data_IF_734103262207
#
_entry.id   IF_734103262207
#
_cell.length_a   1.000
_cell.length_b   1.000
_cell.length_c   1.000
_cell.angle_alpha   90.00
_cell.angle_beta   90.00
_cell.angle_gamma   90.00
#
_symmetry.space_group_name_H-M   'P 1'
#
loop_
_entity.id
_entity.type
_entity.pdbx_description
1 polymer ?
#
# COMPACT_ATOMS: atom_id res chain seq x y z
N UNK A 1 -19.98 -10.89 -17.16
CA UNK A 1 -19.52 -11.99 -17.03
C UNK A 1 -18.12 -11.42 -16.62
N UNK A 2 -17.71 -12.58 -15.51
CA UNK A 2 -16.15 -11.83 -14.66
C UNK A 2 -15.46 -12.44 -15.84
N UNK A 3 -14.35 -11.68 -15.92
CA UNK A 3 -13.37 -12.20 -17.09
C UNK A 3 -12.65 -13.00 -16.22
N UNK A 4 -12.25 -14.40 -16.39
CA UNK A 4 -11.60 -15.51 -15.29
C UNK A 4 -10.10 -14.43 -15.00
N UNK A 5 -9.89 -14.49 -13.48
CA UNK A 5 -8.83 -13.98 -13.11
C UNK A 5 -7.61 -14.67 -14.16
N UNK A 6 -6.49 -13.88 -14.40
CA UNK A 6 -5.30 -14.40 -14.85
C UNK A 6 -5.35 -15.83 -13.78
N UNK A 7 -4.37 -17.25 -14.09
CA UNK A 7 -4.26 -18.07 -12.67
C UNK A 7 -3.42 -17.63 -11.98
N UNK A 8 -4.09 -17.29 -10.32
CA UNK A 8 -2.99 -17.70 -9.71
C UNK A 8 -2.77 -15.76 -9.02
N UNK A 9 -3.73 -14.84 -9.90
CA UNK A 9 -3.69 -13.49 -9.45
C UNK A 9 -4.64 -13.42 -7.49
N UNK A 10 -4.39 -12.69 -6.62
CA UNK A 10 -4.40 -12.57 -5.07
C UNK A 10 -5.07 -11.61 -5.25
N UNK A 11 -4.98 -10.35 -6.46
CA UNK A 11 -5.62 -9.04 -6.06
C UNK A 11 -6.47 -8.89 -7.67
N UNK A 12 -7.27 -8.30 -8.22
CA UNK A 12 -8.36 -8.25 -9.45
C UNK A 12 -8.70 -6.85 -9.67
N UNK A 13 -8.47 -6.41 -9.95
CA UNK A 13 -9.56 -4.72 -10.08
C UNK A 13 -9.78 -4.68 -11.92
N UNK A 14 -10.95 -4.71 -12.53
CA UNK A 14 -10.82 -4.31 -13.76
C UNK A 14 -12.03 -3.63 -14.20
N UNK A 15 -11.87 -2.50 -15.28
CA UNK A 15 -12.86 -1.42 -15.61
C UNK A 15 -12.78 -0.43 -14.71
N UNK A 16 -11.67 -0.08 -13.66
CA UNK A 16 -12.32 0.47 -12.62
C UNK A 16 -12.59 2.02 -13.18
N UNK A 17 -12.99 2.70 -12.66
CA UNK A 17 -13.52 4.35 -13.10
C UNK A 17 -13.82 4.50 -11.07
N UNK A 18 -13.14 5.84 -11.28
CA UNK A 18 -13.51 7.11 -9.85
C UNK A 18 -14.08 8.48 -10.43
N UNK A 19 -14.96 8.49 -9.78
CA UNK A 19 -15.00 10.37 -10.06
C UNK A 19 -15.46 10.70 -8.53
N UNK A 20 -15.34 12.34 -8.50
CA UNK A 20 -16.19 12.78 -7.64
C UNK A 20 -16.27 14.05 -7.91
N UNK A 21 -17.77 14.14 -7.67
CA UNK A 21 -18.72 14.74 -8.45
C UNK A 21 -18.42 15.07 -10.06
N UNK A 22 -17.71 16.19 -10.71
CA UNK A 22 -17.81 16.07 -11.88
C UNK A 22 -16.06 15.40 -12.80
N UNK A 23 -15.43 15.48 -11.64
CA UNK A 23 -13.74 15.26 -11.56
C UNK A 23 -13.55 13.86 -11.63
N UNK A 24 -13.02 12.77 -12.72
CA UNK A 24 -12.93 11.57 -13.18
C UNK A 24 -11.25 11.71 -12.99
N UNK A 25 -10.95 10.48 -11.91
CA UNK A 25 -9.62 10.63 -11.04
C UNK A 25 -9.26 9.29 -11.30
N UNK A 26 -9.59 8.15 -11.87
CA UNK A 26 -9.16 6.93 -12.66
C UNK A 26 -10.89 6.92 -13.63
N UNK A 27 -9.87 6.57 -14.95
CA UNK A 27 -10.70 5.86 -15.95
C UNK A 27 -10.16 4.84 -16.52
N UNK A 28 -10.43 3.60 -16.27
CA UNK A 28 -10.34 2.25 -17.26
C UNK A 28 -9.85 2.06 -17.00
N UNK A 29 -9.01 1.38 -15.06
CA UNK A 29 -8.09 0.84 -15.17
C UNK A 29 -8.48 -0.30 -14.73
N UNK A 30 -7.45 -1.34 -15.32
CA UNK A 30 -7.41 -2.74 -14.93
C UNK A 30 -6.19 -2.91 -14.09
N UNK A 31 -6.11 -3.59 -13.27
CA UNK A 31 -5.07 -4.15 -12.39
C UNK A 31 -5.06 -5.93 -12.05
N UNK A 32 -3.75 -6.19 -11.92
CA UNK A 32 -3.84 -7.16 -11.65
C UNK A 32 -2.59 -7.69 -10.72
N UNK A 33 -2.11 -8.90 -9.75
CA UNK A 33 -1.32 -9.35 -9.25
C UNK A 33 -1.54 -10.50 -8.22
N UNK A 34 -0.17 -11.11 -8.89
CA UNK A 34 0.16 -12.62 -7.88
C UNK A 34 0.10 -12.17 -6.23
N UNK A 35 0.07 -13.60 -5.67
CA UNK A 35 0.20 -13.42 -4.35
C UNK A 35 1.78 -12.76 -3.34
N UNK A 36 2.84 -13.20 -4.35
CA UNK A 36 3.96 -12.18 -3.86
C UNK A 36 4.47 -11.71 -4.58
N UNK A 37 3.93 -10.74 -5.54
CA UNK A 37 4.16 -9.98 -6.54
C UNK A 37 4.41 -8.71 -5.16
N UNK A 38 5.68 -7.81 -5.94
CA UNK A 38 5.82 -6.67 -5.28
C UNK A 38 5.96 -5.51 -6.29
N UNK A 39 4.87 -4.53 -6.49
CA UNK A 39 4.31 -3.65 -7.58
C UNK A 39 4.71 -2.36 -6.97
N UNK A 40 5.55 -2.00 -7.99
CA UNK A 40 5.84 0.09 -7.66
C UNK A 40 4.68 -0.01 -8.73
N UNK A 41 4.25 1.74 -7.96
CA UNK A 41 3.39 2.27 -8.44
C UNK A 41 4.44 3.73 -8.91
N UNK A 42 4.42 4.22 -9.96
CA UNK A 42 4.65 5.77 -9.99
C UNK A 42 3.87 6.33 -10.67
N UNK A 43 4.36 8.49 -11.02
CA UNK A 43 3.76 8.72 -11.99
C UNK A 43 3.58 10.42 -11.41
N UNK A 44 3.30 11.64 -12.27
CA UNK A 44 3.25 12.97 -11.89
C UNK A 44 2.35 13.17 -10.49
N UNK A 45 2.25 13.96 -9.48
CA UNK A 45 1.31 14.49 -9.05
C UNK A 45 -0.70 14.68 -9.30
N UNK A 46 -1.20 14.34 -8.96
CA UNK A 46 -2.49 14.25 -9.68
C UNK A 46 -2.79 12.85 -10.43
N UNK A 47 -2.24 12.32 -10.68
CA UNK A 47 -2.15 11.02 -11.86
C UNK A 47 -3.08 9.97 -11.41
N UNK A 48 -3.97 9.51 -9.91
CA UNK A 48 -4.55 9.27 -9.52
C UNK A 48 -4.26 7.95 -8.30
N UNK A 49 -3.11 7.69 -8.25
CA UNK A 49 -2.08 6.42 -7.36
C UNK A 49 -3.30 6.24 -6.50
N UNK A 50 -2.71 7.64 -5.29
CA UNK A 50 -3.74 7.03 -4.24
C UNK A 50 -5.02 7.04 -3.73
N UNK A 51 -5.66 7.67 -5.04
CA UNK A 51 -7.13 7.20 -5.35
C UNK A 51 -7.39 5.49 -5.39
N UNK A 52 -6.16 5.37 -6.50
CA UNK A 52 -6.13 3.82 -7.33
C UNK A 52 -5.88 3.20 -5.47
N UNK A 53 -5.52 3.44 -4.94
CA UNK A 53 -5.09 2.25 -3.43
C UNK A 53 -6.45 2.38 -2.26
N UNK A 54 -7.08 3.71 -2.47
CA UNK A 54 -8.29 3.92 -1.84
C UNK A 54 -9.14 3.19 -2.05
N UNK A 55 -9.73 2.85 -3.72
CA UNK A 55 -10.39 1.84 -4.00
C UNK A 55 -9.92 0.28 -3.72
N UNK A 56 -8.85 0.47 -3.95
CA UNK A 56 -8.45 -0.97 -3.61
C UNK A 56 -8.20 -1.60 -2.68
N UNK A 57 -8.55 -0.45 -1.56
CA UNK A 57 -8.55 -1.14 -0.14
C UNK A 57 -9.75 -0.97 0.71
N UNK A 58 -10.94 -0.31 -0.34
CA UNK A 58 -12.61 -0.44 0.23
C UNK A 58 -12.80 1.25 0.98
N UNK A 59 -11.31 2.03 0.86
CA UNK A 59 -11.61 3.45 1.46
C UNK A 59 -12.96 4.23 0.54
N UNK A 60 -12.53 3.62 -0.54
CA UNK A 60 -13.66 4.67 -1.50
C UNK A 60 -14.35 3.20 -2.39
N UNK A 61 -15.81 3.55 -2.73
CA UNK A 61 -15.78 2.52 -3.57
C UNK A 61 -15.55 3.34 -4.69
N UNK A 62 -15.27 2.25 -5.75
CA UNK A 62 -15.29 2.36 -7.78
C UNK A 62 -16.58 3.11 -7.89
N UNK A 63 -16.18 3.87 -8.91
CA UNK A 63 -17.88 4.39 -9.70
C UNK A 63 -18.06 3.27 -10.55
N UNK A 64 -17.54 2.72 -11.03
CA UNK A 64 -17.94 1.39 -11.88
C UNK A 64 -16.58 0.52 -11.83
N UNK A 65 -16.93 -0.72 -12.58
CA UNK A 65 -15.78 -1.91 -12.11
C UNK A 65 -15.99 -2.66 -11.37
N UNK A 66 -14.81 -3.46 -10.84
CA UNK A 66 -15.21 -4.71 -10.30
C UNK A 66 -14.05 -4.89 -9.61
N UNK A 67 -13.29 -5.39 -8.09
CA UNK A 67 -12.58 -5.99 -7.38
C UNK A 67 -12.93 -7.39 -6.97
N UNK A 68 -11.95 -7.91 -7.27
CA UNK A 68 -11.66 -9.44 -6.44
C UNK A 68 -10.49 -9.70 -5.69
N UNK A 69 -10.77 -10.72 -4.28
CA UNK A 69 -9.50 -10.55 -3.83
C UNK A 69 -9.40 -12.06 -3.01
N UNK A 70 -8.65 -12.51 -3.63
CA UNK A 70 -8.35 -14.63 -3.69
C UNK A 70 -9.63 -14.60 -3.95
N UNK A 71 -9.67 -14.60 -4.94
CA UNK A 71 -10.80 -15.05 -6.02
C UNK A 71 -12.30 -14.69 -5.69
N UNK A 72 -13.14 -13.85 -4.46
CA UNK A 72 -13.97 -12.90 -4.03
C UNK A 72 -13.94 -11.75 -4.56
N UNK A 73 -15.62 -11.60 -4.82
CA UNK A 73 -15.63 -9.97 -4.98
C UNK A 73 -16.17 -9.42 -3.82
N UNK A 74 -14.91 -8.42 -3.98
CA UNK A 74 -15.09 -7.43 -2.47
C UNK A 74 -15.02 -5.74 -3.51
N UNK A 75 -15.87 -5.87 -4.40
CA UNK A 75 -16.42 -4.40 -5.02
C UNK A 75 -17.01 -3.43 -3.94
N UNK A 76 -17.87 -4.19 -2.87
CA UNK A 76 -19.30 -3.67 -2.50
C UNK A 76 -18.69 -3.39 -0.87
N UNK A 77 -17.42 -4.30 -0.74
CA UNK A 77 -16.64 -4.31 0.66
C UNK A 77 -15.86 -2.71 1.74
N UNK A 78 -16.81 -2.53 2.87
CA UNK A 78 -15.65 -1.65 2.69
C UNK A 78 -14.33 -1.63 3.80
N UNK A 79 -13.33 -1.15 3.86
CA UNK A 79 -11.77 -1.10 3.98
C UNK A 79 -11.77 -2.54 5.23
N UNK A 80 -12.39 -2.28 6.62
CA UNK A 80 -12.43 -2.65 7.41
C UNK A 80 -12.96 -4.02 7.00
N UNK A 81 -13.79 -4.24 6.02
CA UNK A 81 -13.40 -6.04 5.79
C UNK A 81 -12.71 -6.49 4.96
N UNK A 82 -12.35 -5.62 4.05
CA UNK A 82 -10.93 -5.93 3.27
C UNK A 82 -9.64 -6.35 3.91
N UNK A 83 -9.87 -5.33 4.76
CA UNK A 83 -8.44 -5.81 6.08
C UNK A 83 -8.63 -6.98 6.39
N UNK A 84 -9.93 -7.24 7.11
CA UNK A 84 -10.17 -8.90 7.75
C UNK A 84 -9.68 -10.23 7.29
N UNK A 85 -9.85 -9.73 5.93
CA UNK A 85 -9.73 -10.38 4.60
C UNK A 85 -7.93 -10.74 4.57
N UNK A 86 -7.05 -9.56 4.86
CA UNK A 86 -5.85 -9.39 4.48
C UNK A 86 -5.46 -8.56 3.57
N UNK A 87 -6.41 -7.56 3.26
CA UNK A 87 -6.01 -6.18 2.02
C UNK A 87 -5.69 -5.23 3.17
N UNK A 88 -4.48 -5.07 3.33
CA UNK A 88 -4.58 -3.79 4.54
C UNK A 88 -3.56 -2.85 3.86
N UNK A 89 -3.69 -1.10 3.97
CA UNK A 89 -3.13 -0.44 3.74
C UNK A 89 -2.22 0.36 4.79
N UNK A 90 -1.20 1.24 4.57
CA UNK A 90 -1.09 2.09 5.36
C UNK A 90 -1.19 3.56 4.61
N UNK A 91 -1.07 4.87 5.26
CA UNK A 91 -1.41 5.75 5.15
C UNK A 91 -0.20 6.71 4.70
N UNK A 92 -0.29 7.47 3.87
CA UNK A 92 0.73 8.73 3.65
C UNK A 92 1.14 9.48 4.83
N UNK A 93 -0.04 10.14 5.37
CA UNK A 93 0.23 10.98 6.91
C UNK A 93 -0.19 9.67 7.80
N UNK A 94 0.79 8.90 8.44
CA UNK A 94 0.70 8.48 10.33
C UNK A 94 -0.41 8.84 10.72
N UNK A 95 -1.96 8.26 11.01
CA UNK A 95 -2.86 8.72 12.26
C UNK A 95 -2.66 7.73 13.23
N UNK A 96 -1.74 7.68 14.06
CA UNK A 96 -1.45 6.67 15.17
C UNK A 96 -2.89 7.28 16.55
N UNK A 97 -3.24 6.48 17.06
CA UNK A 97 -3.67 6.58 18.51
C UNK A 97 -2.93 7.42 19.64
N UNK A 98 -3.36 8.74 19.46
CA UNK A 98 -2.00 9.58 19.97
C UNK A 98 -1.78 9.50 21.32
N UNK A 99 -2.68 9.61 22.60
CA UNK A 99 -2.73 9.03 23.83
C UNK A 99 -2.04 7.47 24.14
N UNK A 100 -2.56 6.40 23.24
CA UNK A 100 -2.22 5.62 23.44
C UNK A 100 -0.12 5.30 22.86
N UNK A 101 0.14 4.23 23.78
CA UNK A 101 1.66 4.17 23.22
C UNK A 101 1.81 3.25 21.79
N UNK A 102 2.92 3.05 21.61
CA UNK A 102 3.10 2.52 20.30
C UNK A 102 2.92 0.80 20.17
N UNK A 103 3.07 0.37 21.75
CA UNK A 103 2.66 -1.12 21.65
C UNK A 103 1.44 -1.16 21.62
N UNK A 104 0.45 -0.17 22.36
CA UNK A 104 -1.32 -0.04 22.47
C UNK A 104 -1.60 -0.36 20.97
N UNK A 105 -1.09 0.91 20.19
CA UNK A 105 -1.33 0.81 18.91
C UNK A 105 -1.91 -0.25 17.72
N UNK A 106 -0.43 -0.54 18.38
CA UNK A 106 -0.46 -2.35 17.27
C UNK A 106 -1.06 -3.37 17.77
N UNK A 107 -1.31 -3.50 19.05
CA UNK A 107 -1.92 -4.10 19.94
C UNK A 107 -3.57 -4.16 19.54
N UNK A 108 -4.24 -2.99 19.47
CA UNK A 108 -5.31 -2.46 18.48
C UNK A 108 -5.48 -3.19 17.41
N UNK A 109 -4.71 -2.93 16.59
CA UNK A 109 -4.28 -3.62 15.14
C UNK A 109 -4.46 -4.99 15.21
N UNK A 110 -3.87 -5.23 16.24
CA UNK A 110 -3.66 -7.51 15.77
C UNK A 110 -5.17 -8.08 16.54
N UNK A 111 -5.37 -7.30 17.32
CA UNK A 111 -6.55 -7.82 18.01
C UNK A 111 -7.88 -7.55 17.22
N UNK A 112 -8.19 -5.99 16.58
CA UNK A 112 -9.39 -5.82 16.01
C UNK A 112 -9.26 -6.13 14.29
N UNK A 113 -8.07 -5.59 13.60
CA UNK A 113 -7.93 -5.90 12.27
C UNK A 113 -7.59 -7.47 12.28
N UNK A 114 -6.99 -8.33 12.66
CA UNK A 114 -6.40 -9.70 12.27
C UNK A 114 -7.62 -10.42 13.18
N UNK A 115 -8.51 -9.69 14.11
CA UNK A 115 -9.08 -10.59 14.84
C UNK A 115 -9.31 -11.47 16.38
N UNK A 116 -7.67 -11.36 16.64
CA UNK A 116 -6.61 -12.51 17.19
C UNK A 116 -7.17 -12.24 18.99
N UNK A 117 -7.30 -13.18 19.58
CA UNK A 117 -7.55 -13.63 21.23
C UNK A 117 -6.48 -12.76 21.72
N UNK A 118 -6.92 -12.38 23.50
CA UNK A 118 -5.73 -11.26 23.97
C UNK A 118 -4.31 -11.85 23.58
N UNK A 119 -3.93 -13.18 23.90
CA UNK A 119 -2.72 -13.56 23.98
C UNK A 119 -2.18 -13.41 22.53
N UNK A 120 -2.41 -13.82 21.65
CA UNK A 120 -2.11 -14.03 20.33
C UNK A 120 -2.14 -12.70 19.59
N UNK A 121 -2.61 -11.18 20.11
CA UNK A 121 -2.89 -9.92 19.70
C UNK A 121 -1.33 -9.59 20.49
N UNK A 122 -1.61 -9.88 21.59
CA UNK A 122 -0.14 -10.18 22.37
C UNK A 122 1.85 -9.85 21.85
N UNK A 123 1.43 -11.01 21.24
CA UNK A 123 2.62 -11.76 20.44
C UNK A 123 3.03 -11.32 19.41
N UNK A 124 1.77 -10.91 18.42
CA UNK A 124 1.53 -10.16 17.09
C UNK A 124 2.15 -8.81 16.91
N UNK A 125 1.56 -8.22 17.94
CA UNK A 125 2.03 -7.02 18.65
C UNK A 125 3.35 -6.98 18.60
N UNK A 126 3.96 -7.80 19.23
CA UNK A 126 5.38 -7.30 19.36
C UNK A 126 6.49 -7.83 18.61
N UNK A 127 5.88 -9.14 17.61
CA UNK A 127 6.54 -9.48 16.55
C UNK A 127 6.19 -8.24 15.39
N UNK A 128 5.44 -8.00 14.84
CA UNK A 128 5.33 -6.25 14.68
C UNK A 128 6.04 -5.07 14.60
N UNK A 129 6.40 -4.89 15.80
CA UNK A 129 7.20 -3.83 16.28
C UNK A 129 8.55 -4.38 16.45
N UNK A 130 8.61 -5.42 16.61
CA UNK A 130 10.35 -6.16 16.07
C UNK A 130 10.75 -5.69 14.66
N UNK A 131 10.01 -6.30 14.05
CA UNK A 131 10.40 -6.47 12.43
C UNK A 131 10.22 -5.28 12.02
N UNK A 132 9.43 -4.17 12.20
CA UNK A 132 9.43 -2.63 12.31
C UNK A 132 10.77 -2.08 13.17
N UNK A 133 11.74 -2.35 13.69
CA UNK A 133 12.67 -1.85 15.17
C UNK A 133 12.16 -0.75 16.36
N UNK A 134 10.95 -1.65 16.18
CA UNK A 134 10.21 -0.08 17.55
C UNK A 134 10.11 -0.91 18.82
N UNK A 135 11.09 -2.15 19.37
CA UNK A 135 10.82 -2.52 20.66
C UNK A 135 11.30 -1.74 21.80
N UNK A 136 12.56 -0.62 21.31
CA UNK A 136 12.95 0.34 22.23
C UNK A 136 12.08 1.13 22.50
N UNK A 137 11.04 1.67 21.73
CA UNK A 137 9.46 3.23 21.79
C UNK A 137 8.66 2.07 22.01
N UNK A 138 8.56 1.02 22.43
CA UNK A 138 7.04 0.58 22.05
C UNK A 138 6.40 0.68 23.90
N UNK A 139 6.73 1.18 24.54
CA UNK A 139 6.10 1.86 25.58
C UNK A 139 6.17 3.71 25.39
N UNK A 140 6.45 4.24 24.71
CA UNK A 140 6.15 5.86 24.36
C UNK A 140 4.97 5.76 23.77
N UNK A 141 4.35 7.34 23.72
CA UNK A 141 3.11 7.33 23.26
C UNK A 141 3.46 7.74 22.12
N UNK A 142 2.77 7.56 21.02
CA UNK A 142 2.65 7.74 19.49
C UNK A 142 2.62 9.56 19.50
N UNK A 143 2.11 10.08 20.03
CA UNK A 143 2.21 11.65 19.97
C UNK A 143 3.32 12.02 20.15
N UNK A 144 4.60 11.68 20.71
CA UNK A 144 5.26 11.30 20.70
C UNK A 144 6.93 11.42 20.33
N UNK A 145 6.38 10.71 19.35
CA UNK A 145 7.26 9.62 18.54
C UNK A 145 7.79 10.87 17.26
N UNK A 146 9.04 10.92 16.93
CA UNK A 146 9.53 11.19 15.67
C UNK A 146 9.10 11.18 14.50
N UNK A 147 9.08 11.14 13.25
CA UNK A 147 8.46 11.20 12.10
C UNK A 147 8.67 9.92 11.44
N UNK A 148 10.07 9.12 11.40
CA UNK A 148 10.78 8.30 10.82
C UNK A 148 9.65 7.06 11.61
N UNK A 149 9.32 7.09 13.62
CA UNK A 149 9.11 5.97 14.42
C UNK A 149 7.53 6.25 13.77
N UNK A 150 7.06 7.49 13.99
CA UNK A 150 5.40 6.77 13.30
C UNK A 150 5.02 6.55 11.86
N UNK A 151 6.15 6.68 11.12
CA UNK A 151 6.17 5.85 9.73
C UNK A 151 6.39 3.94 9.90
N UNK A 152 6.96 3.92 10.80
CA UNK A 152 7.69 2.64 11.16
C UNK A 152 6.03 1.79 12.06
N UNK A 153 5.50 2.85 13.05
CA UNK A 153 4.35 2.36 13.73
C UNK A 153 2.95 2.54 12.65
N UNK A 154 3.22 2.85 11.65
CA UNK A 154 2.00 2.60 10.90
C UNK A 154 2.14 1.37 9.96
N UNK A 155 3.11 0.62 9.73
CA UNK A 155 3.79 -0.11 8.77
C UNK A 155 3.26 -1.39 9.78
N UNK A 156 3.57 -0.76 11.21
CA UNK A 156 4.03 -2.25 12.25
C UNK A 156 2.90 -2.44 12.72
N UNK A 157 1.17 -1.79 12.79
CA UNK A 157 0.13 -1.46 13.03
C UNK A 157 -0.43 -2.01 11.58
N UNK A 158 0.01 -1.58 10.61
CA UNK A 158 -0.62 -2.59 8.89
C UNK A 158 -0.21 -4.28 9.59
N UNK A 159 1.05 -4.39 9.42
CA UNK A 159 1.63 -5.76 9.72
C UNK A 159 0.93 -6.40 11.22
N UNK A 160 0.68 -5.72 11.78
CA UNK A 160 -0.34 -6.43 12.82
C UNK A 160 -1.98 -7.04 12.65
N UNK A 161 -2.09 -6.39 11.44
CA UNK A 161 -3.79 -7.04 11.38
C UNK A 161 -3.31 -7.61 9.99
N UNK A 162 -1.87 -8.67 10.23
CA UNK A 162 -1.70 -10.37 9.22
C UNK A 162 -2.07 -9.86 7.80
N UNK A 163 -1.35 -9.13 7.18
CA UNK A 163 -1.89 -8.99 5.67
C UNK A 163 -0.93 -10.38 4.99
N UNK A 164 -1.44 -10.42 3.88
CA UNK A 164 -1.72 -11.46 2.79
C UNK A 164 -1.18 -10.19 1.69
N UNK A 165 -1.61 -8.90 1.49
CA UNK A 165 -1.60 -8.33 0.63
C UNK A 165 -1.62 -6.59 1.15
N UNK A 166 -0.39 -5.89 1.38
CA UNK A 166 -0.11 -4.28 1.78
C UNK A 166 0.13 -3.32 0.92
N UNK A 167 -0.79 -2.40 0.50
CA UNK A 167 -0.66 -1.65 0.11
C UNK A 167 0.22 -0.43 0.95
N UNK A 168 0.97 0.20 0.26
CA UNK A 168 2.28 1.21 0.98
C UNK A 168 1.79 2.20 0.19
N UNK A 169 1.03 3.08 0.95
CA UNK A 169 0.92 4.84 0.59
C UNK A 169 2.30 5.96 1.04
N UNK A 170 3.15 6.27 -0.18
CA UNK A 170 4.38 7.31 0.27
C UNK A 170 5.08 7.07 1.54
N UNK A 171 5.37 6.14 1.72
CA UNK A 171 6.13 5.69 3.36
C UNK A 171 7.34 6.28 3.69
N UNK A 172 7.90 6.21 2.70
CA UNK A 172 9.42 6.74 2.32
C UNK A 172 9.38 7.99 2.54
N UNK A 173 8.72 8.91 1.87
CA UNK A 173 8.51 10.91 2.06
C UNK A 173 9.12 11.29 3.03
N UNK A 174 10.07 12.06 3.17
CA UNK A 174 10.43 12.83 4.14
C UNK A 174 11.32 11.93 5.43
N UNK A 175 11.96 11.21 4.35
CA UNK A 175 13.35 10.24 5.47
C UNK A 175 14.53 10.41 4.96
N UNK A 176 15.13 10.34 5.63
CA UNK A 176 16.84 10.56 4.39
C UNK A 176 17.06 9.40 4.31
N UNK A 177 18.36 9.05 3.47
CA UNK A 177 18.35 7.97 2.72
C UNK A 177 18.95 7.08 3.47
N UNK A 178 19.96 7.27 4.69
CA UNK A 178 19.94 6.01 6.02
C UNK A 178 18.63 5.16 5.82
N UNK A 179 17.63 6.61 6.52
CA UNK A 179 16.38 6.07 6.82
C UNK A 179 15.67 5.00 5.40
N UNK A 180 15.47 5.70 4.81
CA UNK A 180 14.87 4.74 3.66
C UNK A 180 15.08 3.62 3.50
N UNK A 181 16.84 3.31 3.65
CA UNK A 181 17.53 2.09 3.17
C UNK A 181 17.23 1.24 4.27
N UNK A 182 16.56 2.00 6.02
CA UNK A 182 16.24 0.94 6.64
C UNK A 182 14.85 0.13 6.41
N UNK A 183 13.81 1.52 5.78
CA UNK A 183 12.78 1.10 5.49
C UNK A 183 12.63 -0.30 3.96
N UNK A 184 13.53 0.10 3.26
CA UNK A 184 13.78 -0.87 2.42
C UNK A 184 14.37 -2.49 2.82
N UNK A 185 14.97 -2.56 3.75
CA UNK A 185 15.37 -3.83 4.08
C UNK A 185 13.88 -3.97 4.65
N UNK A 186 13.45 -3.54 5.57
CA UNK A 186 11.83 -4.04 6.47
C UNK A 186 10.83 -4.61 5.35
N UNK A 187 10.72 -3.82 4.19
CA UNK A 187 9.96 -4.50 3.31
C UNK A 187 10.80 -5.79 2.25
N UNK A 188 12.18 -5.91 2.43
CA UNK A 188 12.62 -7.10 1.90
C UNK A 188 12.06 -8.24 2.19
N UNK A 189 11.97 -7.77 3.99
CA UNK A 189 12.08 -8.95 4.90
C UNK A 189 10.54 -9.34 4.95
N UNK A 190 9.61 -8.28 4.68
CA UNK A 190 8.24 -8.81 4.19
C UNK A 190 8.02 -9.62 3.22
N UNK A 191 8.67 -9.18 1.64
CA UNK A 191 8.90 -10.03 0.81
C UNK A 191 9.17 -11.43 0.80
N UNK A 192 10.03 -11.85 2.04
CA UNK A 192 11.17 -13.43 2.24
C UNK A 192 9.74 -14.04 2.83
N UNK A 193 8.56 -13.10 3.56
CA UNK A 193 7.53 -13.63 4.08
C UNK A 193 6.42 -13.60 3.17
N UNK A 194 6.36 -13.49 2.04
CA UNK A 194 5.17 -13.96 0.56
C UNK A 194 3.66 -13.14 1.24
N UNK A 195 3.92 -11.78 1.80
CA UNK A 195 3.62 -10.75 1.27
C UNK A 195 3.50 -9.94 0.57
N UNK A 196 2.26 -9.82 -0.27
CA UNK A 196 2.04 -9.18 -1.73
C UNK A 196 2.36 -7.76 -1.64
N UNK A 197 2.84 -7.20 -2.46
CA UNK A 197 3.31 -5.45 -1.73
C UNK A 197 2.58 -4.49 -3.12
N UNK A 198 1.86 -3.78 -3.00
CA UNK A 198 1.40 -2.74 -3.72
C UNK A 198 2.41 -1.51 -3.30
N UNK A 199 3.34 -0.66 -3.76
CA UNK A 199 3.89 0.59 -3.39
C UNK A 199 3.71 1.72 -4.14
N UNK A 200 3.58 2.81 -3.06
CA UNK A 200 3.56 4.48 -4.64
C UNK A 200 4.66 4.82 -3.26
N UNK A 201 5.52 5.00 -3.93
CA UNK A 201 6.88 6.13 -4.16
C UNK A 201 7.09 7.33 -5.41
N UNK A 202 7.58 8.62 -4.73
CA UNK A 202 7.98 9.61 -5.58
C UNK A 202 9.72 8.75 -5.32
N UNK A 203 10.40 8.68 -4.53
CA UNK A 203 11.94 8.67 -4.95
C UNK A 203 11.77 7.02 -5.54
N UNK A 204 11.91 7.10 -6.77
CA UNK A 204 11.93 5.85 -7.54
C UNK A 204 13.10 4.57 -7.24
N UNK A 205 13.75 5.11 -6.65
CA UNK A 205 15.37 4.49 -6.65
C UNK A 205 15.22 3.64 -5.35
N UNK A 206 14.09 4.05 -4.32
CA UNK A 206 13.83 3.04 -3.81
C UNK A 206 12.88 2.34 -4.01
N UNK A 207 11.84 2.32 -4.78
CA UNK A 207 11.09 1.46 -5.74
C UNK A 207 11.75 0.38 -6.22
N UNK A 208 13.35 0.83 -6.92
CA UNK A 208 13.54 -0.53 -7.73
C UNK A 208 14.27 -1.22 -7.32
N UNK A 209 14.56 -0.81 -5.53
CA UNK A 209 15.53 -1.78 -4.80
C UNK A 209 14.10 -3.46 -4.26
N UNK A 210 12.91 -2.72 -4.63
CA UNK A 210 11.77 -4.11 -4.41
C UNK A 210 10.73 -4.37 -5.07
N UNK A 211 10.91 -3.54 -6.16
CA UNK A 211 9.46 -3.48 -7.00
C UNK A 211 10.16 -5.08 -8.24
N UNK A 212 9.61 -5.38 -8.60
CA UNK A 212 9.89 -6.65 -9.79
C UNK A 212 8.76 -6.15 -10.88
N UNK A 213 8.24 -5.01 -10.72
CA UNK A 213 6.82 -4.93 -12.13
C UNK A 213 6.88 -3.37 -11.52
N UNK A 214 6.74 -2.17 -12.16
CA UNK A 214 6.78 -0.93 -12.36
C UNK A 214 5.52 -1.10 -12.94
N UNK A 215 4.57 -0.04 -12.60
CA UNK A 215 3.54 0.83 -13.38
C UNK A 215 3.43 2.42 -12.91
N UNK A 216 3.22 2.93 -14.10
CA UNK A 216 3.18 4.09 -14.41
C UNK A 216 1.94 4.92 -14.64
N UNK A 217 1.40 5.68 -13.64
CA UNK A 217 0.14 6.14 -14.11
C UNK A 217 0.47 7.99 -14.49
N UNK A 218 -0.68 8.27 -15.23
CA UNK A 218 -0.91 9.22 -15.91
C UNK A 218 -2.16 10.00 -16.02
N UNK A 219 -2.98 11.11 -15.49
CA UNK A 219 -4.01 11.65 -15.46
C UNK A 219 -5.24 10.96 -15.64
N UNK A 220 -5.12 9.50 -14.65
CA UNK A 220 -6.09 8.85 -13.94
C UNK A 220 -6.07 6.96 -14.77
N UNK A 221 -4.80 7.00 -15.79
CA UNK A 221 -4.88 5.77 -16.55
C UNK A 221 -4.02 5.28 -16.26
N UNK A 222 -3.21 3.87 -16.51
CA UNK A 222 -1.96 3.21 -16.88
C UNK A 222 -1.50 3.68 -18.03
N UNK A 223 -0.36 4.27 -18.07
CA UNK A 223 0.20 4.30 -19.14
C UNK A 223 1.63 3.78 -19.53
N UNK A 224 1.91 2.82 -18.83
CA UNK A 224 2.96 1.39 -19.10
C UNK A 224 2.66 0.93 -17.31
N UNK A 225 3.37 -0.88 -18.31
CA UNK A 225 2.98 -1.57 -16.57
C UNK A 225 4.02 -2.69 -17.20
N UNK A 226 4.56 -2.97 -16.74
CA UNK A 226 6.15 -4.05 -17.15
C UNK A 226 7.28 -4.08 -16.13
N UNK A 227 8.69 -4.44 -16.48
CA UNK A 227 9.80 -4.59 -15.72
C UNK A 227 9.78 -2.93 -15.46
N UNK A 228 10.58 -2.66 -14.24
CA UNK A 228 10.91 -1.66 -13.81
C UNK A 228 11.75 -1.03 -15.06
N UNK A 229 12.85 -1.10 -15.39
CA UNK A 229 13.69 -0.44 -16.30
C UNK A 229 13.29 -0.07 -17.44
N UNK A 230 12.77 -0.93 -18.21
CA UNK A 230 11.98 -0.61 -19.28
C UNK A 230 10.97 0.27 -19.07
N UNK A 231 9.81 -0.01 -17.87
CA UNK A 231 8.67 1.06 -17.88
C UNK A 231 9.52 2.77 -17.66
N UNK A 232 10.69 2.88 -17.30
CA UNK A 232 11.43 3.87 -16.65
C UNK A 232 11.86 4.93 -18.04
N UNK A 233 12.00 3.79 -19.18
CA UNK A 233 12.69 4.38 -20.55
C UNK A 233 11.56 4.53 -21.24
N UNK A 234 10.21 4.56 -20.98
CA UNK A 234 9.04 4.11 -21.75
C UNK A 234 9.16 5.84 -22.39
N UNK A 235 9.36 6.39 -23.13
CA UNK A 235 8.91 7.59 -24.02
C UNK A 235 7.23 8.28 -23.78
N UNK A 236 6.47 7.48 -23.15
CA UNK A 236 5.30 8.05 -22.67
C UNK A 236 5.74 8.35 -20.94
N UNK A 237 6.24 7.69 -20.34
CA UNK A 237 6.83 7.61 -19.01
C UNK A 237 7.63 9.12 -18.82
N UNK A 238 9.01 8.95 -19.12
CA UNK A 238 9.52 10.17 -19.72
C UNK A 238 8.88 11.32 -20.11
N UNK A 239 7.64 11.52 -20.76
CA UNK A 239 6.86 12.93 -21.65
C UNK A 239 5.84 12.98 -19.95
N UNK A 240 5.13 11.87 -19.53
CA UNK A 240 4.26 12.43 -18.51
C UNK A 240 5.62 13.11 -17.15
N UNK A 241 6.83 12.86 -16.81
CA UNK A 241 7.36 13.70 -16.02
C UNK A 241 8.00 14.92 -16.36
N UNK A 242 8.15 14.94 -17.73
CA UNK A 242 8.73 16.19 -18.42
C UNK A 242 8.24 17.04 -18.52
N UNK A 243 6.57 16.49 -19.33
CA UNK A 243 5.45 17.39 -19.75
C UNK A 243 4.80 18.34 -18.46
N UNK A 244 4.77 17.72 -16.84
CA UNK A 244 3.96 18.31 -16.29
C UNK A 244 4.21 19.96 -15.78
N UNK A 245 5.01 20.74 -16.70
CA UNK A 245 5.19 21.97 -16.21
C UNK A 245 3.36 22.38 -16.63
N UNK A 246 3.14 23.64 -15.67
CA UNK A 246 1.30 24.07 -15.26
C UNK A 246 1.30 24.50 -16.90
N UNK A 247 -0.12 24.12 -17.88
CA UNK A 247 -0.82 24.43 -18.73
C UNK A 247 -1.88 25.42 -18.04
#
# INVERSE_FOLDING_TARGET
MVNALPNGAILNAAGIHKRFGALVVLDDIDFAMAADDAIGIVGPNGAGKTTLLSVLSGAYPPSAGTIAFKGDDVTALPATQRCRLGLVRTHQVPKPFGGMTAFENVFVAASHGAGLGRDEAYEEALGSLKLCGMLGVANRRAETLGLLDRKRLELARALAAKPTLLLLDEIGGGLTDGEAGELVETIRELRRRRIGIVWIEHIVHILLQVAERLICMDAGKIIADGEPQAVMADPQVISAYLGGGPK
#
